data_IF_870282493961
#
_entry.id   IF_870282493961
#
_cell.length_a   1.000
_cell.length_b   1.000
_cell.length_c   1.000
_cell.angle_alpha   90.00
_cell.angle_beta   90.00
_cell.angle_gamma   90.00
#
_symmetry.space_group_name_H-M   'P 1'
#
loop_
_entity.id
_entity.type
_entity.pdbx_description
1 polymer ?
#
# COMPACT_ATOMS: atom_id res chain seq x y z
N UNK A 1 -34.81 -17.18 14.48
CA UNK A 1 -33.42 -16.54 15.43
C UNK A 1 -32.74 -17.08 15.00
N UNK A 2 -32.39 -19.17 14.42
CA UNK A 2 -30.48 -19.29 14.90
C UNK A 2 -29.83 -19.38 13.30
N UNK A 3 -30.74 -18.43 11.99
CA UNK A 3 -30.24 -18.02 10.87
C UNK A 3 -29.69 -16.90 10.84
N UNK A 4 -29.74 -15.74 12.14
CA UNK A 4 -29.68 -14.57 12.18
C UNK A 4 -28.29 -14.44 12.95
N UNK A 5 -28.17 -15.48 13.60
CA UNK A 5 -27.24 -15.91 14.64
C UNK A 5 -25.93 -16.13 13.83
N UNK A 6 -26.21 -17.27 13.03
CA UNK A 6 -24.98 -17.53 12.17
C UNK A 6 -24.63 -16.50 10.99
N UNK A 7 -25.46 -16.08 10.55
CA UNK A 7 -25.36 -14.74 9.42
C UNK A 7 -24.46 -13.56 10.60
N UNK A 8 -24.49 -13.53 11.60
CA UNK A 8 -23.56 -12.54 12.74
C UNK A 8 -22.53 -12.76 12.58
N UNK A 9 -22.19 -14.13 13.21
CA UNK A 9 -21.22 -14.64 13.41
C UNK A 9 -20.01 -15.26 12.10
N UNK A 10 -20.75 -15.13 10.80
CA UNK A 10 -20.27 -15.05 9.59
C UNK A 10 -19.86 -13.80 9.28
N UNK A 11 -20.30 -12.83 9.24
CA UNK A 11 -19.58 -11.11 9.28
C UNK A 11 -18.51 -11.06 10.22
N UNK A 12 -18.84 -11.15 11.67
CA UNK A 12 -18.17 -10.94 13.34
C UNK A 12 -16.70 -11.86 12.69
N UNK A 13 -16.46 -12.72 11.96
CA UNK A 13 -15.38 -13.71 11.62
C UNK A 13 -14.27 -13.14 10.57
N UNK A 14 -15.15 -12.61 9.36
CA UNK A 14 -15.17 -12.01 7.98
C UNK A 14 -13.95 -10.54 8.51
N UNK A 15 -14.89 -10.13 9.79
CA UNK A 15 -14.07 -8.67 10.46
C UNK A 15 -12.88 -8.72 10.97
N UNK A 16 -12.94 -9.72 11.54
CA UNK A 16 -11.91 -10.23 12.64
C UNK A 16 -10.32 -11.00 11.92
N UNK A 17 -10.58 -11.40 10.69
CA UNK A 17 -10.18 -12.05 10.08
C UNK A 17 -9.09 -10.50 9.11
N UNK A 18 -9.73 -9.05 8.59
CA UNK A 18 -9.11 -8.08 8.52
C UNK A 18 -8.38 -7.23 9.71
N UNK A 19 -8.45 -7.32 10.77
CA UNK A 19 -8.03 -6.49 11.53
C UNK A 19 -6.85 -7.59 11.79
N UNK A 20 -6.55 -8.78 11.77
CA UNK A 20 -5.10 -9.57 11.96
C UNK A 20 -4.24 -9.28 10.57
N UNK A 21 -4.51 -8.39 9.55
CA UNK A 21 -4.02 -8.34 8.26
C UNK A 21 -2.48 -7.31 8.39
N UNK A 22 -2.69 -6.19 9.86
CA UNK A 22 -2.22 -5.30 9.90
C UNK A 22 -0.71 -5.82 10.20
N UNK A 23 0.32 -5.75 9.81
CA UNK A 23 1.54 -6.11 10.43
C UNK A 23 2.88 -7.34 10.42
N UNK A 24 2.73 -7.48 8.82
CA UNK A 24 3.82 -7.98 8.28
C UNK A 24 4.28 -7.33 6.66
N UNK A 25 4.90 -5.57 7.29
CA UNK A 25 5.81 -5.03 6.45
C UNK A 25 6.93 -5.34 7.02
N UNK A 26 7.83 -6.18 6.08
CA UNK A 26 8.57 -6.50 6.18
C UNK A 26 9.35 -5.80 4.70
N UNK A 27 9.86 -4.64 5.37
CA UNK A 27 10.98 -3.81 3.77
C UNK A 27 11.95 -5.44 4.07
N UNK A 28 12.11 -6.06 2.67
CA UNK A 28 13.08 -6.85 2.24
C UNK A 28 14.46 -6.21 2.46
N UNK A 29 14.82 -6.87 3.30
CA UNK A 29 16.93 -6.17 3.86
C UNK A 29 17.52 -7.06 2.44
N UNK A 30 17.18 -6.94 1.66
CA UNK A 30 17.90 -7.13 0.54
C UNK A 30 19.06 -6.80 -0.04
N UNK A 31 19.62 -6.10 0.72
CA UNK A 31 21.11 -5.26 0.25
C UNK A 31 22.08 -5.53 1.28
N UNK A 32 22.19 -6.13 1.94
CA UNK A 32 23.28 -7.29 2.59
C UNK A 32 23.29 -8.05 2.26
N UNK A 33 22.87 -9.22 1.19
CA UNK A 33 23.79 -10.21 0.94
C UNK A 33 24.81 -9.82 0.20
N UNK A 34 26.03 -10.35 1.23
CA UNK A 34 27.28 -10.55 0.48
C UNK A 34 27.20 -11.34 -1.11
N UNK A 35 27.14 -10.87 -2.28
CA UNK A 35 27.31 -11.53 -3.31
C UNK A 35 27.78 -10.39 -4.65
N UNK A 36 28.84 -10.74 -4.76
CA UNK A 36 29.47 -10.33 -6.14
C UNK A 36 29.35 -9.07 -6.52
N UNK A 37 30.29 -7.64 -5.40
CA UNK A 37 30.07 -6.26 -5.62
C UNK A 37 31.12 -6.08 -7.05
N UNK A 38 29.99 -6.13 -8.19
CA UNK A 38 29.99 -5.09 -8.68
C UNK A 38 30.98 -4.10 -8.89
N UNK A 39 32.03 -3.41 -8.78
CA UNK A 39 32.73 -2.06 -8.10
C UNK A 39 32.65 -1.00 -8.92
N UNK A 40 30.96 -0.86 -8.58
CA UNK A 40 30.50 0.34 -8.58
C UNK A 40 30.43 1.35 -7.23
N UNK A 41 30.88 2.71 -7.56
CA UNK A 41 31.38 3.36 -6.63
C UNK A 41 29.60 3.18 -5.82
N UNK A 42 29.93 3.44 -4.26
CA UNK A 42 29.05 3.97 -3.46
C UNK A 42 29.99 5.29 -2.52
N UNK A 43 28.61 6.16 -2.29
CA UNK A 43 29.04 7.79 -1.96
C UNK A 43 28.64 8.36 -0.50
N UNK A 44 28.43 8.29 0.52
CA UNK A 44 27.96 8.56 1.68
C UNK A 44 27.94 9.82 1.55
N UNK A 45 26.48 10.78 1.81
CA UNK A 45 26.41 12.09 1.95
C UNK A 45 26.14 12.19 3.22
N UNK A 46 27.19 13.17 4.30
CA UNK A 46 26.75 13.67 5.53
C UNK A 46 26.35 15.31 5.47
N UNK A 47 25.37 15.42 6.85
CA UNK A 47 24.53 17.05 6.71
C UNK A 47 25.75 17.46 7.63
N UNK A 48 26.83 17.01 8.25
CA UNK A 48 27.80 17.27 8.81
C UNK A 48 28.66 18.06 8.33
N UNK A 49 28.88 17.13 6.75
CA UNK A 49 30.49 17.30 5.70
C UNK A 49 29.97 18.27 4.62
N UNK A 50 31.35 19.34 4.53
CA UNK A 50 31.01 20.37 3.67
C UNK A 50 32.10 19.45 2.14
N UNK A 51 31.55 19.57 0.96
CA UNK A 51 32.10 19.60 0.02
C UNK A 51 33.17 20.62 -0.66
N UNK A 52 34.12 19.85 -1.48
CA UNK A 52 34.99 20.36 -1.91
C UNK A 52 35.05 22.28 -2.12
N UNK A 53 33.31 22.43 -2.76
CA UNK A 53 33.28 23.73 -3.04
C UNK A 53 32.55 24.58 -1.81
N UNK A 54 32.57 23.69 -0.64
CA UNK A 54 32.18 24.79 0.81
C UNK A 54 30.48 24.28 0.77
N UNK A 55 29.90 23.42 0.27
CA UNK A 55 28.49 23.38 -0.07
C UNK A 55 28.41 22.06 0.70
N UNK A 56 26.95 21.61 1.63
CA UNK A 56 26.88 21.10 2.18
C UNK A 56 26.68 19.86 1.50
N UNK A 57 27.43 18.10 1.52
CA UNK A 57 26.76 17.05 0.92
C UNK A 57 25.79 16.66 1.27
N UNK A 58 25.12 17.06 2.01
CA UNK A 58 23.31 16.29 2.13
C UNK A 58 22.55 17.88 2.71
N UNK A 59 21.33 17.72 1.99
CA UNK A 59 20.61 19.07 2.34
C UNK A 59 18.96 19.00 2.04
N UNK A 60 18.36 19.00 2.94
CA UNK A 60 16.84 18.84 3.07
C UNK A 60 16.08 20.17 2.28
N UNK A 61 15.82 20.23 1.11
CA UNK A 61 15.44 21.61 0.81
C UNK A 61 13.82 21.52 0.69
N UNK A 62 12.76 20.61 0.80
CA UNK A 62 11.63 20.60 1.26
C UNK A 62 10.84 19.01 1.26
N UNK A 63 9.68 19.41 0.88
CA UNK A 63 8.84 17.86 1.67
C UNK A 63 7.71 18.44 2.76
N UNK A 64 7.09 17.60 3.00
CA UNK A 64 5.78 17.89 4.25
C UNK A 64 6.44 18.11 5.77
N UNK A 65 7.36 16.91 5.89
CA UNK A 65 8.54 16.55 7.17
C UNK A 65 9.79 17.37 6.86
N UNK A 66 10.13 18.34 6.57
CA UNK A 66 11.04 19.17 6.86
C UNK A 66 11.08 19.98 7.79
N UNK A 67 12.38 20.32 8.58
CA UNK A 67 12.86 20.47 9.51
C UNK A 67 12.61 19.95 10.98
N UNK A 68 12.78 18.55 10.72
CA UNK A 68 11.62 18.06 11.81
C UNK A 68 12.93 17.12 12.15
N UNK A 69 12.90 15.87 13.38
CA UNK A 69 13.78 15.15 13.98
C UNK A 69 14.06 14.07 13.01
N UNK A 70 13.04 13.96 11.69
CA UNK A 70 13.11 12.39 11.15
C UNK A 70 13.88 12.79 9.65
N UNK A 71 14.93 14.08 9.57
CA UNK A 71 15.71 14.54 8.77
C UNK A 71 16.88 13.45 8.65
N UNK A 72 17.23 12.89 7.54
CA UNK A 72 18.38 11.86 7.76
C UNK A 72 19.55 12.93 7.78
N UNK A 73 20.64 12.32 9.00
CA UNK A 73 21.84 12.85 9.27
C UNK A 73 22.89 12.45 7.85
N UNK A 74 22.56 10.95 7.69
CA UNK A 74 23.58 11.12 6.26
C UNK A 74 22.65 9.91 5.44
N UNK A 75 22.92 10.12 4.40
CA UNK A 75 22.24 8.79 3.10
C UNK A 75 23.62 7.96 2.52
N UNK A 76 23.17 7.18 2.05
CA UNK A 76 24.16 5.62 1.49
C UNK A 76 23.42 5.58 0.05
N UNK A 77 24.56 6.32 -0.90
CA UNK A 77 23.70 6.38 -2.50
C UNK A 77 25.14 5.52 -3.52
N UNK A 78 24.62 4.35 -4.03
CA UNK A 78 24.87 3.48 -4.99
C UNK A 78 24.67 3.71 -6.09
N UNK A 79 25.89 4.28 -6.94
CA UNK A 79 25.99 4.55 -8.23
C UNK A 79 25.75 3.22 -9.32
N UNK A 80 24.39 3.41 -10.46
CA UNK A 80 24.42 2.49 -11.78
C UNK A 80 25.59 2.27 -12.47
N UNK A 81 26.75 3.30 -12.04
CA UNK A 81 27.88 3.50 -13.52
C UNK A 81 28.83 3.44 -12.25
N UNK A 82 30.42 3.11 -13.12
CA UNK A 82 31.75 3.60 -12.46
C UNK A 82 32.11 5.14 -12.47
N UNK A 83 31.48 5.53 -13.55
CA UNK A 83 31.76 7.09 -13.71
C UNK A 83 30.61 8.04 -13.46
N UNK A 84 31.10 8.37 -12.07
CA UNK A 84 30.03 9.30 -11.25
C UNK A 84 29.36 11.05 -11.84
N UNK A 85 30.52 10.93 -12.42
CA UNK A 85 30.15 12.59 -13.33
C UNK A 85 29.54 12.19 -14.47
N UNK A 86 29.30 11.14 -14.82
CA UNK A 86 28.10 10.48 -16.22
C UNK A 86 26.94 11.29 -16.14
N UNK A 87 26.42 11.60 -17.28
CA UNK A 87 25.46 12.56 -17.07
C UNK A 87 23.51 11.48 -16.73
N UNK A 88 24.01 10.17 -17.26
CA UNK A 88 23.10 9.57 -17.19
C UNK A 88 23.40 8.25 -15.84
N UNK A 89 24.02 8.86 -15.09
CA UNK A 89 24.20 8.31 -14.03
C UNK A 89 22.79 8.19 -13.09
N UNK A 90 22.12 6.62 -12.48
CA UNK A 90 21.34 6.58 -11.91
C UNK A 90 21.68 6.35 -10.69
N UNK A 91 20.87 7.14 -9.63
CA UNK A 91 21.63 6.67 -8.24
C UNK A 91 20.64 5.91 -7.48
N UNK A 92 21.22 4.88 -6.38
CA UNK A 92 20.08 4.35 -5.32
C UNK A 92 20.27 4.40 -4.08
N UNK A 93 19.89 5.34 -3.16
CA UNK A 93 19.79 5.96 -2.06
C UNK A 93 19.18 4.93 -1.01
N UNK A 94 19.96 5.04 0.07
CA UNK A 94 18.74 4.33 1.53
C UNK A 94 19.54 5.04 2.32
N UNK A 95 18.41 5.23 3.67
CA UNK A 95 18.76 5.27 4.39
C UNK A 95 18.93 4.47 5.81
N UNK A 96 19.68 4.61 6.71
CA UNK A 96 19.14 3.47 7.94
C UNK A 96 18.49 4.58 9.04
N UNK A 97 18.25 5.63 9.28
CA UNK A 97 17.73 6.21 9.91
C UNK A 97 16.65 6.85 9.90
N UNK A 98 15.72 6.90 8.47
CA UNK A 98 14.71 7.60 8.27
C UNK A 98 13.74 6.36 9.06
N UNK A 99 12.94 6.67 9.68
CA UNK A 99 11.73 6.02 10.33
C UNK A 99 10.48 6.00 9.33
N UNK A 100 9.89 4.82 9.90
CA UNK A 100 9.11 4.54 8.73
C UNK A 100 8.00 5.81 8.64
N UNK A 101 7.64 6.41 9.19
CA UNK A 101 6.04 7.52 9.38
C UNK A 101 7.05 8.45 7.96
N UNK A 102 8.09 8.31 7.49
CA UNK A 102 8.66 9.46 6.54
C UNK A 102 9.17 8.48 5.47
N UNK A 103 9.02 9.17 4.46
CA UNK A 103 9.79 8.94 2.90
C UNK A 103 10.22 9.76 2.07
N UNK A 104 11.69 9.77 1.74
CA UNK A 104 12.79 10.45 1.16
C UNK A 104 11.61 10.68 -0.56
N UNK A 105 11.47 11.83 -0.89
CA UNK A 105 10.84 12.40 -2.25
C UNK A 105 11.65 13.09 -2.91
N UNK A 106 11.87 12.79 -4.41
CA UNK A 106 12.68 14.13 -5.13
C UNK A 106 13.96 13.88 -4.75
N UNK A 107 14.92 13.13 -5.38
CA UNK A 107 16.27 13.16 -4.50
C UNK A 107 17.22 13.49 -5.80
N UNK A 108 18.07 14.59 -5.71
CA UNK A 108 18.73 15.56 -6.92
C UNK A 108 20.32 15.48 -6.23
N UNK A 109 20.88 14.73 -6.97
CA UNK A 109 22.73 14.52 -6.69
C UNK A 109 23.23 15.21 -8.14
N UNK A 110 24.37 16.23 -7.59
CA UNK A 110 24.66 16.55 -8.74
C UNK A 110 26.20 16.60 -7.68
N UNK A 111 27.35 16.26 -9.27
CA UNK A 111 28.85 15.79 -9.40
C UNK A 111 29.54 16.43 -9.64
N UNK A 112 29.78 18.29 -9.52
CA UNK A 112 30.52 18.52 -10.37
C UNK A 112 32.33 17.66 -10.29
N UNK A 113 32.24 17.79 -11.47
CA UNK A 113 33.78 17.33 -11.85
C UNK A 113 34.89 18.06 -11.77
N UNK A 114 35.71 17.96 -10.56
CA UNK A 114 36.91 18.67 -10.10
C UNK A 114 38.07 18.06 -10.75
N UNK A 115 39.38 18.99 -10.45
CA UNK A 115 40.51 18.87 -11.36
C UNK A 115 41.19 17.78 -10.27
N UNK A 116 40.47 16.88 -9.31
CA UNK A 116 41.45 16.73 -8.03
C UNK A 116 40.72 14.91 -8.06
N UNK A 117 41.94 13.69 -7.81
CA UNK A 117 41.37 12.78 -7.72
C UNK A 117 41.04 12.24 -6.69
N UNK A 118 39.56 11.77 -6.01
CA UNK A 118 38.81 12.18 -5.23
C UNK A 118 38.40 10.08 -4.64
N UNK A 119 38.57 9.86 -3.31
CA UNK A 119 38.28 8.42 -3.06
C UNK A 119 37.49 8.28 -2.85
N UNK A 120 36.24 7.45 -3.76
CA UNK A 120 34.80 6.86 -3.27
C UNK A 120 34.78 6.56 -1.50
N UNK A 121 33.84 7.02 -0.97
CA UNK A 121 33.42 7.03 0.65
C UNK A 121 32.43 8.30 1.01
N UNK A 122 33.28 8.66 1.92
CA UNK A 122 33.22 10.19 2.54
C UNK A 122 33.98 11.36 1.87
N UNK A 123 34.65 11.41 0.97
CA UNK A 123 35.38 12.42 0.44
C UNK A 123 35.34 12.38 -0.98
N UNK A 124 34.08 13.35 -1.45
CA UNK A 124 33.85 13.45 -2.93
C UNK A 124 32.80 14.62 -3.13
N UNK A 125 33.22 15.40 -4.18
CA UNK A 125 32.37 16.60 -4.87
C UNK A 125 31.57 16.52 -4.75
N UNK A 126 30.43 15.66 -4.67
CA UNK A 126 29.31 15.35 -4.90
C UNK A 126 28.06 16.15 -3.80
N UNK A 127 27.24 17.06 -3.89
CA UNK A 127 26.29 17.15 -3.12
C UNK A 127 24.52 16.26 -3.81
N UNK A 128 24.14 16.08 -2.22
CA UNK A 128 22.74 15.38 -2.51
C UNK A 128 21.50 16.26 -1.88
N UNK A 129 20.43 16.94 -2.05
CA UNK A 129 19.22 18.17 -2.00
C UNK A 129 18.05 16.66 -2.55
N UNK A 130 17.60 16.56 -0.99
CA UNK A 130 15.77 15.75 -1.16
C UNK A 130 15.30 16.14 -0.54
N UNK A 131 14.25 15.82 -0.52
CA UNK A 131 12.49 16.14 -0.05
C UNK A 131 12.34 14.90 0.73
N UNK A 132 11.72 15.48 1.77
CA UNK A 132 11.15 14.48 3.16
C UNK A 132 9.53 14.95 3.27
N UNK A 133 8.86 13.61 2.75
CA UNK A 133 7.19 13.45 3.14
C UNK A 133 6.99 12.52 4.30
N UNK A 134 5.75 12.91 4.79
CA UNK A 134 5.41 12.36 5.76
C UNK A 134 4.24 10.83 4.90
N UNK A 135 4.55 9.72 5.75
CA UNK A 135 3.65 8.57 4.73
C UNK A 135 2.53 8.70 5.38
N UNK A 136 1.53 9.23 4.19
CA UNK A 136 0.27 9.62 4.31
C UNK A 136 -0.16 7.75 4.50
N UNK A 137 -0.38 7.44 5.64
CA UNK A 137 -1.16 6.26 6.23
C UNK A 137 -2.59 5.93 5.56
N UNK A 138 -3.08 6.69 4.31
CA UNK A 138 -4.62 6.81 4.26
C UNK A 138 -5.23 5.47 3.55
N UNK A 139 -4.03 4.67 2.63
CA UNK A 139 -4.02 3.29 2.11
C UNK A 139 -5.47 2.58 3.07
N UNK A 140 -5.24 2.89 4.37
CA UNK A 140 -6.36 1.87 4.55
C UNK A 140 -7.96 2.27 4.59
N UNK A 141 -7.93 3.78 4.74
CA UNK A 141 -9.27 4.64 4.31
C UNK A 141 -10.00 4.01 3.00
N UNK A 142 -9.35 3.99 2.03
CA UNK A 142 -9.95 3.68 0.49
C UNK A 142 -10.55 2.01 0.97
N UNK A 143 -9.66 1.12 1.28
CA UNK A 143 -10.52 -0.31 1.65
C UNK A 143 -11.10 -0.11 2.66
N UNK A 144 -11.19 0.32 3.73
CA UNK A 144 -12.08 0.41 4.71
C UNK A 144 -13.96 0.78 4.24
N UNK A 145 -13.12 2.06 3.35
CA UNK A 145 -14.30 2.73 2.89
C UNK A 145 -15.36 1.72 1.90
N UNK A 146 -14.99 0.98 1.22
CA UNK A 146 -15.31 -0.28 0.27
C UNK A 146 -16.16 -1.10 0.93
N UNK A 147 -15.23 -1.43 1.95
CA UNK A 147 -16.30 -2.35 3.11
C UNK A 147 -17.31 -1.82 3.86
N UNK A 148 -17.27 -0.59 4.07
CA UNK A 148 -18.44 0.16 4.91
C UNK A 148 -19.22 -0.08 3.62
N UNK A 149 -19.77 0.55 2.91
CA UNK A 149 -20.29 0.71 1.33
C UNK A 149 -21.14 -0.50 1.38
N UNK A 150 -20.06 -1.65 1.00
CA UNK A 150 -21.01 -3.02 0.90
C UNK A 150 -21.90 -3.57 1.69
N UNK A 151 -21.17 -3.53 3.31
CA UNK A 151 -22.19 -4.26 4.50
C UNK A 151 -23.34 -2.87 4.24
N UNK A 152 -23.28 -1.67 3.59
CA UNK A 152 -24.84 -0.48 3.77
C UNK A 152 -25.74 -1.06 2.84
N UNK A 153 -24.77 -1.27 1.61
CA UNK A 153 -25.83 -1.98 0.44
C UNK A 153 -26.54 -3.13 0.46
N UNK A 154 -25.39 -4.19 0.87
CA UNK A 154 -26.35 -5.48 1.95
C UNK A 154 -27.39 -5.12 3.03
N UNK A 155 -27.01 -4.60 4.11
CA UNK A 155 -28.41 -3.78 4.97
C UNK A 155 -29.30 -3.56 4.05
N UNK A 156 -29.64 -2.34 2.64
CA UNK A 156 -30.73 -1.90 2.17
C UNK A 156 -31.22 -3.12 1.63
N UNK A 157 -30.90 -3.95 0.79
CA UNK A 157 -31.15 -5.15 0.34
C UNK A 157 -32.21 -6.39 1.14
N UNK A 158 -31.42 -6.45 2.31
CA UNK A 158 -32.17 -6.98 3.44
C UNK A 158 -33.41 -6.33 3.70
N UNK A 159 -33.46 -5.26 4.27
CA UNK A 159 -34.51 -4.42 4.65
C UNK A 159 -35.56 -4.28 3.85
N UNK A 160 -34.93 -4.29 2.15
CA UNK A 160 -36.09 -3.97 1.28
C UNK A 160 -37.07 -5.45 0.84
N UNK A 161 -36.46 -6.39 1.41
CA UNK A 161 -37.24 -7.92 1.23
C UNK A 161 -38.04 -8.15 2.56
N UNK A 162 -37.36 -8.08 3.83
CA UNK A 162 -38.83 -7.57 5.00
C UNK A 162 -39.94 -7.00 5.01
N UNK A 163 -39.59 -6.16 4.17
CA UNK A 163 -40.77 -4.95 4.30
C UNK A 163 -41.62 -6.00 2.93
N UNK A 164 -41.22 -5.80 1.75
CA UNK A 164 -41.73 -6.84 0.75
C UNK A 164 -42.85 -7.93 1.22
N UNK A 165 -42.06 -8.90 2.39
CA UNK A 165 -42.40 -10.12 3.06
C UNK A 165 -43.63 -9.62 3.74
N UNK A 166 -43.78 -8.25 4.83
CA UNK A 166 -44.58 -8.14 5.83
C UNK A 166 -45.50 -7.71 5.12
N UNK A 167 -45.44 -6.56 4.06
CA UNK A 167 -46.79 -6.67 3.33
C UNK A 167 -47.32 -7.76 2.78
N UNK A 168 -46.89 -8.57 2.21
CA UNK A 168 -47.95 -10.13 1.91
C UNK A 168 -48.49 -10.35 2.69
N UNK A 169 -47.70 -10.83 3.85
CA UNK A 169 -48.61 -11.48 5.33
C UNK A 169 -49.53 -10.28 6.14
N UNK A 170 -49.56 -8.95 5.90
CA UNK A 170 -50.56 -8.05 6.51
C UNK A 170 -51.73 -7.54 5.36
N UNK A 171 -51.70 -8.16 3.88
CA UNK A 171 -52.82 -8.14 3.16
C UNK A 171 -52.89 -9.08 2.04
N UNK A 172 -53.42 -10.02 2.52
CA UNK A 172 -53.46 -10.96 1.71
C UNK A 172 -54.33 -11.33 0.16
N UNK A 173 -55.29 -10.43 0.08
CA UNK A 173 -56.20 -10.38 -1.09
C UNK A 173 -55.73 -9.81 -1.94
N UNK A 174 -54.46 -9.17 -2.06
CA UNK A 174 -54.65 -8.62 -3.25
C UNK A 174 -53.86 -8.24 -4.82
N UNK A 175 -53.27 -9.91 -4.46
CA UNK A 175 -52.48 -10.39 -5.53
C UNK A 175 -53.56 -11.00 -6.73
N UNK A 176 -53.32 -10.69 -7.88
CA UNK A 176 -53.95 -11.37 -8.61
C UNK A 176 -53.33 -12.91 -8.34
N UNK A 177 -54.20 -13.75 -8.39
CA UNK A 177 -53.76 -15.33 -8.12
C UNK A 177 -53.48 -15.61 -9.76
N UNK A 178 -51.86 -15.35 -10.12
CA UNK A 178 -51.23 -16.23 -10.74
C UNK A 178 -50.77 -17.04 -9.85
N UNK A 179 -51.15 -18.32 -10.56
CA UNK A 179 -50.55 -19.01 -9.50
C UNK A 179 -48.81 -19.47 -10.27
N UNK A 180 -48.03 -18.55 -9.33
CA UNK A 180 -46.63 -18.81 -9.17
C UNK A 180 -45.98 -19.97 -9.13
N UNK A 181 -46.14 -21.09 -10.01
CA UNK A 181 -45.70 -22.43 -10.13
C UNK A 181 -44.63 -22.77 -9.07
N UNK A 182 -44.64 -22.97 -8.06
CA UNK A 182 -43.28 -23.36 -7.06
C UNK A 182 -42.29 -23.86 -7.12
N UNK A 183 -42.65 -24.49 -7.83
CA UNK A 183 -41.28 -24.87 -8.91
C UNK A 183 -40.18 -23.88 -9.66
N UNK A 184 -41.02 -22.58 -10.13
CA UNK A 184 -40.23 -21.52 -10.73
C UNK A 184 -39.94 -20.92 -9.38
N UNK A 185 -40.64 -20.63 -8.62
CA UNK A 185 -39.80 -20.17 -7.00
C UNK A 185 -38.41 -20.77 -6.66
N UNK A 186 -38.80 -21.79 -6.15
CA UNK A 186 -37.59 -22.87 -6.07
C UNK A 186 -36.09 -22.94 -7.23
N UNK A 187 -36.62 -23.17 -8.52
CA UNK A 187 -35.45 -22.77 -9.07
C UNK A 187 -34.92 -21.16 -9.56
N UNK A 188 -35.49 -20.48 -9.21
CA UNK A 188 -34.89 -18.97 -8.71
C UNK A 188 -33.96 -18.82 -7.75
N UNK A 189 -34.61 -19.44 -6.66
CA UNK A 189 -34.01 -19.70 -5.15
C UNK A 189 -32.30 -20.01 -5.61
N UNK A 190 -32.72 -21.19 -6.00
CA UNK A 190 -31.51 -21.90 -6.34
C UNK A 190 -30.30 -21.52 -7.34
N UNK A 191 -30.87 -20.77 -8.31
CA UNK A 191 -30.53 -19.72 -9.39
C UNK A 191 -29.78 -18.26 -8.08
N UNK A 192 -30.38 -18.03 -7.83
CA UNK A 192 -29.80 -17.09 -6.57
C UNK A 192 -28.40 -17.73 -5.64
N UNK A 193 -28.81 -18.36 -5.15
CA UNK A 193 -27.84 -19.07 -4.15
C UNK A 193 -26.53 -19.10 -4.79
N UNK A 194 -26.62 -19.96 -6.03
CA UNK A 194 -25.74 -20.25 -7.00
C UNK A 194 -24.84 -19.25 -8.02
N UNK A 195 -25.23 -18.21 -8.02
CA UNK A 195 -24.76 -16.97 -8.35
C UNK A 195 -24.34 -16.20 -7.23
N UNK A 196 -24.69 -16.29 -5.72
CA UNK A 196 -24.15 -15.98 -4.90
C UNK A 196 -22.91 -16.79 -4.30
N UNK A 197 -23.30 -17.53 -4.14
CA UNK A 197 -21.59 -18.34 -4.30
C UNK A 197 -20.76 -18.55 -5.35
N UNK A 198 -21.28 -18.81 -5.90
CA UNK A 198 -20.20 -18.21 -7.60
C UNK A 198 -19.65 -16.52 -7.36
N UNK A 199 -20.21 -15.89 -7.02
CA UNK A 199 -19.62 -14.04 -6.57
C UNK A 199 -18.36 -14.48 -5.27
N UNK A 200 -18.38 -15.21 -4.34
CA UNK A 200 -17.54 -15.59 -3.22
C UNK A 200 -16.85 -15.93 -3.68
N UNK A 201 -16.73 -17.20 -4.09
CA UNK A 201 -15.33 -18.14 -4.85
C UNK A 201 -14.71 -16.92 -5.33
N UNK A 202 -15.24 -16.58 -6.53
CA UNK A 202 -14.64 -14.97 -7.28
C UNK A 202 -13.71 -13.79 -6.83
N UNK A 203 -14.21 -14.07 -5.39
CA UNK A 203 -13.74 -12.95 -4.75
C UNK A 203 -12.96 -13.23 -3.66
N UNK A 204 -13.04 -14.60 -3.34
CA UNK A 204 -11.90 -14.87 -2.43
C UNK A 204 -10.79 -15.10 -3.60
N UNK A 205 -11.01 -15.65 -4.57
CA UNK A 205 -9.77 -16.16 -5.44
C UNK A 205 -9.43 -14.40 -6.08
N UNK A 206 -9.92 -13.64 -6.18
CA UNK A 206 -9.20 -12.11 -6.41
C UNK A 206 -8.36 -11.81 -4.77
N UNK A 207 -8.66 -12.00 -3.91
CA UNK A 207 -7.85 -11.32 -2.91
C UNK A 207 -6.66 -12.47 -2.77
N UNK A 208 -6.77 -13.74 -2.93
CA UNK A 208 -5.64 -15.01 -2.85
C UNK A 208 -4.52 -14.34 -3.86
N UNK A 209 -4.94 -13.61 -5.32
CA UNK A 209 -4.54 -13.36 -6.45
C UNK A 209 -3.38 -11.93 -6.13
N UNK A 210 -4.11 -11.40 -5.57
CA UNK A 210 -3.85 -9.45 -5.10
C UNK A 210 -2.83 -10.19 -3.51
N UNK A 211 -2.74 -11.32 -3.14
CA UNK A 211 -1.76 -11.49 -1.74
C UNK A 211 -0.72 -12.57 -2.90
N UNK A 212 -0.89 -13.31 -3.75
CA UNK A 212 0.24 -14.12 -3.99
C UNK A 212 1.09 -13.49 -5.52
N UNK A 213 0.48 -12.62 -6.08
CA UNK A 213 1.20 -11.10 -6.65
C UNK A 213 2.94 -10.94 -5.98
N UNK A 214 4.07 -11.63 -6.37
CA UNK A 214 5.33 -10.99 -6.06
C UNK A 214 5.66 -9.77 -6.67
N UNK A 215 6.17 -8.82 -5.73
CA UNK A 215 6.50 -7.06 -5.72
C UNK A 215 7.74 -7.39 -6.60
#
# INVERSE_FOLDING_TARGET
MKLYILQLLLVLSLLLCIDNVESSFVVNDDVYGGGRDSGLPILRFSKNMLTPNERHQLICIGGTARGTNEEAEYLICKSSMNDIYHKDVEWKCQSSTISKNVRLTKLNIDCPKLNVDYTYGDDHPCNLEYHLDWVDNYTFSKKAGWGILGVFFFYIFLKRNTNLYSGQISNPIFLPREQINPKVFRALGIVVSIIVFISTIVFILLCLLMFSAPI
#
